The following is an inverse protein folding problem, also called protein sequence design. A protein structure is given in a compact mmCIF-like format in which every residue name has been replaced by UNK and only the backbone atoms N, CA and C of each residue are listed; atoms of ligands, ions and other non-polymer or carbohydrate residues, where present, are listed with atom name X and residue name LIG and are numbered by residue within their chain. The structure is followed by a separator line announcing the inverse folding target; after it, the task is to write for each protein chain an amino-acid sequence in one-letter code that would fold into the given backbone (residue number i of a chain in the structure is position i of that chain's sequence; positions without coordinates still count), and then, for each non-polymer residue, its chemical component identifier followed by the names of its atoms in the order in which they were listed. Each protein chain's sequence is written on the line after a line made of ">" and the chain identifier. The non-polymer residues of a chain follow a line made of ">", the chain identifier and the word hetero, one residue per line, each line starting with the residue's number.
data_IF_569727970402
#
_entry.id   IF_569727970402
#
_cell.length_a   1.000
_cell.length_b   1.000
_cell.length_c   1.000
_cell.angle_alpha   90.00
_cell.angle_beta   90.00
_cell.angle_gamma   90.00
#
_symmetry.space_group_name_H-M   'P 1'
#
loop_
_entity.id
_entity.type
_entity.pdbx_description
1 polymer ?
#
# COMPACT_ATOMS: atom_id res chain seq x y z
N UNK A 1 19.59 11.99 -16.35
CA UNK A 1 18.37 12.82 -15.54
C UNK A 1 18.18 12.34 -14.89
N UNK A 2 17.74 12.88 -13.60
CA UNK A 2 17.02 12.55 -12.50
C UNK A 2 15.52 12.55 -12.81
N UNK A 3 14.67 11.44 -12.63
CA UNK A 3 13.41 11.12 -12.60
C UNK A 3 12.55 11.83 -11.58
N UNK A 4 13.29 12.14 -10.69
CA UNK A 4 12.26 12.39 -9.39
C UNK A 4 12.96 14.29 -9.53
N UNK A 5 12.38 14.88 -9.71
CA UNK A 5 12.44 16.56 -10.01
C UNK A 5 12.43 17.22 -8.34
N UNK A 6 13.90 17.55 -8.13
CA UNK A 6 14.60 18.16 -7.21
C UNK A 6 14.69 20.02 -7.36
N UNK A 7 14.72 20.59 -6.56
CA UNK A 7 15.00 22.36 -6.50
C UNK A 7 16.16 22.66 -6.37
N UNK A 8 17.05 21.28 -5.51
CA UNK A 8 18.84 22.14 -5.41
C UNK A 8 19.49 20.71 -5.76
N UNK A 9 20.53 20.38 -5.54
CA UNK A 9 21.43 19.32 -6.31
C UNK A 9 21.67 18.54 -4.66
N UNK A 10 21.36 18.70 -4.15
CA UNK A 10 21.35 18.05 -2.53
C UNK A 10 20.48 18.41 -2.00
N UNK A 11 19.03 17.92 -1.97
CA UNK A 11 18.11 17.82 -1.54
C UNK A 11 18.67 16.99 -0.08
N UNK A 12 17.61 18.02 1.30
CA UNK A 12 17.54 17.07 2.31
C UNK A 12 17.11 15.82 2.70
N UNK A 13 17.33 15.04 2.57
CA UNK A 13 16.71 13.55 2.43
C UNK A 13 16.17 12.55 3.85
N UNK A 14 16.28 13.63 5.08
CA UNK A 14 16.09 13.40 7.33
C UNK A 14 14.74 12.88 7.05
N UNK A 15 13.61 13.30 5.89
CA UNK A 15 12.48 12.90 5.51
C UNK A 15 12.02 12.13 5.02
N UNK A 16 12.87 11.56 4.28
CA UNK A 16 12.79 10.46 3.62
C UNK A 16 12.46 9.54 3.88
N UNK A 17 11.01 8.44 2.83
CA UNK A 17 10.49 7.53 4.22
C UNK A 17 11.34 6.48 4.21
N UNK A 18 11.32 5.87 5.26
CA UNK A 18 11.96 4.63 5.42
C UNK A 18 11.48 3.40 5.30
N UNK A 19 10.13 3.14 4.33
CA UNK A 19 9.41 2.33 4.00
C UNK A 19 8.38 3.26 3.54
N UNK A 20 7.55 1.93 2.31
CA UNK A 20 6.62 2.28 1.32
C UNK A 20 5.69 1.47 1.64
N UNK A 21 4.10 1.46 1.59
CA UNK A 21 3.21 0.33 1.68
C UNK A 21 2.74 0.84 0.49
N UNK A 22 3.06 -0.28 -0.78
CA UNK A 22 3.19 0.10 -2.31
C UNK A 22 1.94 -0.47 -2.81
N UNK A 23 0.68 -1.05 -2.27
CA UNK A 23 -0.35 -1.55 -2.89
C UNK A 23 0.00 -2.99 -3.26
N UNK A 24 -0.92 -3.61 -4.18
CA UNK A 24 -1.74 -2.86 -5.55
C UNK A 24 -3.06 -2.33 -4.50
N UNK A 25 -3.65 -1.74 -5.13
CA UNK A 25 -5.61 -1.39 -4.98
C UNK A 25 -6.42 -2.70 -4.40
N UNK A 26 -6.81 -2.41 -3.61
CA UNK A 26 -8.09 -3.15 -2.72
C UNK A 26 -7.50 -4.32 -2.05
N UNK A 27 -5.74 -4.56 -1.91
CA UNK A 27 -4.96 -5.55 -1.03
C UNK A 27 -5.18 -5.20 0.23
N UNK A 28 -5.83 -4.07 1.23
CA UNK A 28 -6.17 -3.98 2.35
C UNK A 28 -4.43 -2.94 2.75
N UNK A 29 -4.23 -2.85 2.23
CA UNK A 29 -3.13 -0.81 2.51
C UNK A 29 -3.92 0.00 3.13
N UNK A 30 -5.21 0.38 3.24
CA UNK A 30 -5.71 1.04 4.36
C UNK A 30 -6.24 0.60 5.60
N UNK A 31 -5.67 -0.54 5.89
CA UNK A 31 -6.39 -1.27 7.12
C UNK A 31 -4.44 -1.50 7.26
N UNK A 32 -3.73 -1.55 7.02
CA UNK A 32 -2.36 -1.88 7.86
C UNK A 32 -1.89 -0.70 7.71
N UNK A 33 -2.17 0.92 6.85
CA UNK A 33 -1.83 2.18 7.11
C UNK A 33 -2.67 2.74 8.33
N UNK A 34 -4.20 2.28 8.58
CA UNK A 34 -4.36 2.89 9.91
C UNK A 34 -3.99 2.31 11.05
N UNK A 35 -3.23 1.08 11.12
CA UNK A 35 -2.76 0.11 11.95
C UNK A 35 -1.83 0.70 12.62
N UNK A 36 -0.50 0.99 11.67
CA UNK A 36 0.58 1.16 11.70
C UNK A 36 0.57 3.15 12.11
N UNK A 37 -0.68 3.39 11.58
CA UNK A 37 -0.46 5.16 11.96
C UNK A 37 -0.74 5.08 13.79
N UNK A 38 -1.45 3.86 14.38
CA UNK A 38 -1.25 3.98 15.89
C UNK A 38 0.18 4.00 16.82
N UNK A 39 0.82 3.57 15.65
CA UNK A 39 2.26 3.10 16.22
C UNK A 39 3.19 4.45 16.56
N UNK A 40 3.52 3.98 18.46
CA UNK A 40 4.23 5.12 18.87
C UNK A 40 5.43 5.44 18.15
N UNK A 41 6.41 4.57 17.57
CA UNK A 41 8.02 4.60 16.68
C UNK A 41 7.37 4.71 14.99
N UNK A 42 6.32 5.05 15.01
CA UNK A 42 6.04 5.13 13.06
C UNK A 42 5.43 6.63 12.79
N UNK A 43 6.15 7.33 11.98
CA UNK A 43 5.51 8.41 11.23
C UNK A 43 4.72 8.35 10.15
N UNK A 44 3.89 8.14 10.05
CA UNK A 44 3.31 7.88 8.52
C UNK A 44 2.87 8.91 7.99
N UNK A 45 2.80 9.73 6.65
CA UNK A 45 2.48 10.77 6.14
C UNK A 45 1.08 10.60 6.56
N UNK A 46 0.50 12.17 6.58
CA UNK A 46 -0.99 12.40 6.81
C UNK A 46 -2.22 12.21 6.22
N UNK A 47 -1.67 11.97 4.75
CA UNK A 47 -2.36 11.53 3.87
C UNK A 47 -2.25 10.33 3.26
N UNK A 48 -2.89 9.31 3.37
CA UNK A 48 -2.81 7.76 2.46
C UNK A 48 -2.77 8.20 0.89
N UNK A 49 -2.30 7.86 -0.25
CA UNK A 49 -2.33 8.09 -1.28
C UNK A 49 -1.77 9.38 -1.44
N UNK A 50 -0.35 9.78 -1.52
CA UNK A 50 0.33 11.12 -1.75
C UNK A 50 -0.06 10.91 -3.70
N UNK A 51 0.77 9.70 -4.24
CA UNK A 51 0.40 10.00 -5.09
C UNK A 51 2.46 10.68 -5.94
N UNK A 52 2.74 11.16 -4.62
CA UNK A 52 4.09 11.45 -5.66
C UNK A 52 4.44 10.71 -6.47
N UNK A 53 5.05 10.06 -6.27
CA UNK A 53 6.31 9.12 -7.13
C UNK A 53 5.55 8.53 -8.40
N UNK A 54 4.10 8.51 -8.56
CA UNK A 54 3.19 8.27 -9.75
C UNK A 54 2.45 9.32 -10.47
N UNK A 55 3.04 10.63 -10.07
CA UNK A 55 2.74 11.34 -10.76
C UNK A 55 3.74 12.62 -11.10
N UNK A 56 4.93 12.04 -11.57
CA UNK A 56 6.17 12.68 -11.60
C UNK A 56 6.00 12.78 -13.22
N UNK A 57 5.91 14.50 -13.37
CA UNK A 57 6.52 15.16 -14.89
C UNK A 57 4.83 14.56 -15.13
N UNK A 58 4.00 14.72 -14.68
CA UNK A 58 1.99 14.77 -15.03
C UNK A 58 1.62 15.61 -14.08
N UNK A 59 1.58 16.89 -14.56
CA UNK A 59 1.36 17.80 -13.34
C UNK A 59 -0.46 18.11 -13.68
N UNK A 60 -0.80 17.81 -14.82
CA UNK A 60 -2.38 17.72 -14.95
C UNK A 60 -3.20 16.86 -14.26
N UNK A 61 -2.34 15.14 -13.86
CA UNK A 61 -2.87 14.16 -13.06
C UNK A 61 -3.74 14.73 -12.28
N UNK A 62 -4.97 14.46 -11.77
CA UNK A 62 -5.82 14.75 -10.81
C UNK A 62 -5.20 14.35 -9.27
N UNK A 63 -4.66 13.81 -9.24
CA UNK A 63 -3.77 13.50 -7.67
C UNK A 63 -2.17 14.05 -7.65
N UNK A 64 -1.53 14.85 -8.64
CA UNK A 64 -0.84 15.47 -8.83
C UNK A 64 -0.59 16.82 -7.78
N UNK A 65 0.28 17.00 -6.63
CA UNK A 65 0.60 18.07 -5.62
C UNK A 65 2.05 18.19 -5.60
N UNK A 66 2.86 17.57 -5.27
CA UNK A 66 4.09 18.07 -5.01
C UNK A 66 5.37 18.05 -6.39
N UNK A 67 5.05 19.41 -6.59
CA UNK A 67 5.80 19.72 -8.08
C UNK A 67 7.50 19.29 -7.65
N UNK A 68 7.67 18.87 -6.78
CA UNK A 68 9.27 18.62 -6.10
C UNK A 68 9.39 17.57 -4.97
N UNK A 69 10.47 16.79 -5.22
CA UNK A 69 11.13 16.28 -3.97
C UNK A 69 11.06 17.04 -2.78
N UNK A 70 11.43 18.17 -2.51
CA UNK A 70 11.42 19.26 -1.34
C UNK A 70 9.98 19.62 -0.68
N UNK A 71 9.23 19.70 -1.50
CA UNK A 71 7.66 19.76 -1.10
C UNK A 71 7.19 18.75 -1.04
N UNK A 72 7.57 17.61 -1.09
CA UNK A 72 6.69 16.05 -1.14
C UNK A 72 7.39 16.14 0.53
N UNK A 73 8.57 15.80 0.64
CA UNK A 73 9.47 15.78 2.31
C UNK A 73 9.14 16.91 3.23
N UNK A 74 9.43 18.11 2.66
CA UNK A 74 8.23 18.85 3.82
C UNK A 74 6.70 18.79 4.36
N UNK A 75 5.91 17.73 3.34
CA UNK A 75 4.60 17.78 3.62
C UNK A 75 4.86 15.96 5.10
N UNK A 76 6.04 15.63 5.36
CA UNK A 76 5.93 14.85 6.46
C UNK A 76 6.52 15.56 7.93
N UNK A 77 6.55 17.00 7.93
CA UNK A 77 6.77 17.83 9.29
C UNK A 77 5.19 18.08 9.79
N UNK A 78 5.71 17.21 11.03
CA UNK A 78 4.56 17.19 12.14
C UNK A 78 4.23 18.43 13.05
N UNK A 79 2.93 19.61 12.99
CA UNK A 79 2.85 20.45 13.44
C UNK A 79 2.97 20.02 14.85
N UNK A 80 3.35 21.03 15.59
CA UNK A 80 3.56 20.85 17.43
C UNK A 80 2.24 20.51 17.90
N UNK A 81 1.20 20.43 17.33
CA UNK A 81 0.01 20.12 18.41
C UNK A 81 -0.61 18.76 17.82
N UNK A 82 -0.10 18.11 16.46
CA UNK A 82 -0.15 17.05 15.63
C UNK A 82 0.45 16.15 16.75
N UNK A 83 2.21 16.28 16.67
CA UNK A 83 2.69 15.38 17.45
C UNK A 83 2.16 15.12 19.12
N UNK A 84 1.78 16.73 19.56
CA UNK A 84 1.37 16.40 21.31
C UNK A 84 0.04 15.50 21.36
N UNK A 85 -1.08 15.72 20.02
CA UNK A 85 -2.04 14.78 19.98
C UNK A 85 -1.57 13.27 19.86
N UNK A 86 -0.72 13.26 19.21
CA UNK A 86 -0.63 11.77 19.08
C UNK A 86 0.75 11.17 20.02
N UNK A 87 1.23 12.20 20.96
CA UNK A 87 1.72 11.83 22.21
C UNK A 87 0.73 11.32 23.15
N UNK A 88 -0.41 11.91 23.23
CA UNK A 88 -1.76 11.82 24.15
C UNK A 88 -2.37 10.56 23.50
N UNK A 89 -2.65 10.21 22.59
CA UNK A 89 -3.06 8.92 22.16
C UNK A 89 -2.60 7.63 22.39
N UNK A 90 -0.84 7.69 22.07
CA UNK A 90 -0.19 6.81 22.18
C UNK A 90 0.10 6.31 23.86
N UNK A 91 -0.10 7.83 25.09
CA UNK A 91 0.00 7.36 25.98
C UNK A 91 -1.08 6.61 26.93
N UNK A 92 -2.77 7.25 26.24
CA UNK A 92 -3.84 6.63 26.90
C UNK A 92 -4.02 5.21 26.27
N UNK A 93 -3.74 4.88 25.00
CA UNK A 93 -3.91 3.86 24.17
C UNK A 93 -2.94 2.01 24.86
N UNK A 94 -1.72 2.54 25.03
CA UNK A 94 -0.51 1.58 25.09
C UNK A 94 0.36 2.07 25.73
N UNK A 95 0.31 3.18 26.63
CA UNK A 95 1.14 3.58 27.78
C UNK A 95 2.40 3.22 27.40
N UNK A 96 2.33 4.48 26.49
CA UNK A 96 3.64 4.57 25.27
C UNK A 96 3.92 6.05 24.63
N UNK A 97 5.42 6.39 25.24
CA UNK A 97 5.52 7.74 24.57
C UNK A 97 6.00 7.95 23.23
N UNK A 98 4.90 8.73 22.19
CA UNK A 98 4.99 9.06 20.80
C UNK A 98 6.43 9.52 20.54
N UNK A 99 7.62 8.79 19.79
CA UNK A 99 8.31 8.93 19.56
C UNK A 99 9.25 7.90 18.32
N UNK A 100 8.79 8.72 17.00
CA UNK A 100 9.23 8.06 15.51
C UNK A 100 10.47 7.66 15.39
N UNK A 101 10.62 6.53 14.92
CA UNK A 101 11.97 6.40 14.55
C UNK A 101 12.24 6.22 13.29
N UNK A 102 11.42 5.93 12.28
CA UNK A 102 11.16 5.93 11.22
C UNK A 102 9.94 6.40 10.36
N UNK A 103 9.87 6.65 9.12
CA UNK A 103 8.70 7.56 8.22
C UNK A 103 8.33 6.39 7.84
N UNK A 104 6.77 6.82 7.07
CA UNK A 104 6.57 5.90 6.08
C UNK A 104 5.10 6.28 5.25
N UNK A 105 4.95 6.12 4.09
CA UNK A 105 3.78 6.22 3.58
C UNK A 105 2.74 4.99 2.54
N UNK A 106 2.17 5.35 2.55
CA UNK A 106 1.04 4.42 1.32
C UNK A 106 0.39 4.77 0.22
N UNK A 107 0.86 4.61 -0.63
CA UNK A 107 0.58 4.89 -1.86
C UNK A 107 0.04 3.55 -2.89
N UNK A 108 -1.52 3.00 -3.10
CA UNK A 108 -1.00 1.75 -3.54
C UNK A 108 -0.83 1.51 -5.45
N UNK A 109 -1.01 3.50 -6.01
CA UNK A 109 -0.02 2.57 -7.44
C UNK A 109 1.04 2.22 -7.23
N UNK A 110 2.19 2.54 -6.48
CA UNK A 110 3.75 2.39 -6.17
C UNK A 110 3.89 0.72 -6.60
N UNK A 111 3.24 -0.18 -6.35
CA UNK A 111 3.69 -0.87 -7.07
C UNK A 111 3.33 -1.38 -8.78
N UNK A 112 3.24 -0.67 -9.03
CA UNK A 112 3.37 -0.28 -10.64
C UNK A 112 4.27 0.69 -10.96
N UNK A 113 5.29 1.11 -10.90
CA UNK A 113 6.08 1.97 -10.96
C UNK A 113 7.29 1.48 -11.85
N UNK A 114 7.56 2.58 -12.36
CA UNK A 114 8.97 2.36 -13.55
C UNK A 114 10.01 2.29 -12.72
N UNK A 115 10.59 1.22 -13.49
CA UNK A 115 12.17 0.73 -13.01
C UNK A 115 12.97 1.82 -12.64
N UNK A 116 12.96 2.90 -13.30
CA UNK A 116 13.96 4.11 -13.29
C UNK A 116 13.14 4.71 -12.53
N UNK A 117 12.10 5.01 -11.86
CA UNK A 117 11.61 5.61 -10.36
C UNK A 117 12.04 4.57 -9.19
N UNK A 118 11.82 3.71 -9.18
CA UNK A 118 12.05 2.22 -8.77
C UNK A 118 13.96 2.62 -8.21
N UNK A 119 14.20 2.50 -9.14
CA UNK A 119 16.24 2.86 -8.89
C UNK A 119 16.07 4.36 -8.43
N UNK A 120 15.54 5.32 -8.23
CA UNK A 120 15.90 6.52 -7.83
C UNK A 120 15.42 6.50 -6.46
N UNK A 121 14.41 6.18 -6.32
CA UNK A 121 13.51 5.84 -5.00
C UNK A 121 14.72 5.11 -3.88
N UNK A 122 15.27 4.31 -4.43
CA UNK A 122 16.08 3.16 -3.51
C UNK A 122 17.85 3.96 -3.69
N UNK A 123 18.12 5.14 -4.95
CA UNK A 123 19.20 5.76 -4.09
C UNK A 123 18.71 7.02 -3.61
N UNK A 124 17.98 7.54 -3.38
CA UNK A 124 18.13 8.53 -2.52
C UNK A 124 17.53 7.85 -1.03
N UNK A 125 17.50 6.15 -0.61
CA UNK A 125 17.28 5.93 0.73
C UNK A 125 17.54 4.38 0.26
N UNK A 126 18.81 4.25 0.41
CA UNK A 126 19.39 2.48 -0.04
C UNK A 126 18.81 1.32 1.31
N UNK A 127 18.67 1.90 2.09
CA UNK A 127 17.83 1.04 3.16
C UNK A 127 15.86 1.20 2.91
N UNK A 128 15.47 1.59 2.24
CA UNK A 128 13.84 1.95 2.08
C UNK A 128 13.21 0.21 2.25
N UNK A 129 12.50 0.11 2.66
CA UNK A 129 11.52 -1.49 3.27
C UNK A 129 10.31 -1.21 1.98
N UNK A 130 9.98 -1.71 1.22
CA UNK A 130 8.61 -2.13 0.22
C UNK A 130 7.65 -3.32 1.20
N UNK A 131 6.40 -2.87 1.21
CA UNK A 131 5.69 -3.89 1.48
C UNK A 131 4.58 -4.06 0.40
N UNK A 132 4.26 -5.00 -0.13
CA UNK A 132 3.45 -5.02 -1.57
C UNK A 132 2.06 -6.26 -0.87
N UNK A 133 1.10 -5.80 -0.65
CA UNK A 133 -0.23 -6.85 0.01
C UNK A 133 -0.58 -7.41 -1.34
N UNK A 134 -0.77 -8.76 -0.86
CA UNK A 134 -1.60 -9.84 -1.91
C UNK A 134 -2.97 -9.70 -1.43
N UNK A 135 -3.84 -10.16 -2.49
CA UNK A 135 -5.03 -10.40 -2.31
C UNK A 135 -5.57 -11.62 -3.46
N UNK A 136 -6.27 -12.63 -3.12
CA UNK A 136 -6.95 -13.66 -4.66
C UNK A 136 -7.24 -12.44 -5.62
N UNK A 137 -6.60 -12.71 -7.01
CA UNK A 137 -6.93 -11.61 -7.87
C UNK A 137 -8.26 -11.22 -8.15
N UNK A 138 -8.89 -12.50 -8.33
CA UNK A 138 -10.64 -12.46 -8.52
C UNK A 138 -11.66 -11.83 -7.58
N UNK A 139 -11.03 -11.73 -6.05
CA UNK A 139 -11.92 -10.87 -5.44
C UNK A 139 -11.55 -9.84 -5.16
N UNK A 140 -9.98 -9.36 -5.18
CA UNK A 140 -9.02 -8.03 -5.66
C UNK A 140 -10.11 -7.39 -6.68
N UNK A 141 -9.99 -8.19 -7.90
CA UNK A 141 -10.84 -7.19 -9.17
C UNK A 141 -11.92 -7.37 -8.66
N UNK A 142 -12.80 -7.73 -8.02
CA UNK A 142 -13.88 -7.56 -8.01
C UNK A 142 -14.53 -6.51 -7.11
N UNK A 143 -13.71 -6.31 -5.86
CA UNK A 143 -13.89 -5.33 -5.01
C UNK A 143 -13.47 -3.95 -5.51
N UNK A 144 -12.79 -3.75 -6.52
CA UNK A 144 -12.00 -2.64 -7.05
C UNK A 144 -13.28 -2.31 -8.28
N UNK A 145 -14.10 -2.97 -8.80
CA UNK A 145 -15.15 -2.70 -9.73
C UNK A 145 -16.25 -2.18 -9.13
N UNK A 146 -16.68 -2.99 -8.21
CA UNK A 146 -17.51 -2.59 -6.76
C UNK A 146 -17.52 -0.88 -6.15
N UNK A 147 -15.92 -0.39 -6.52
CA UNK A 147 -15.90 0.99 -5.91
C UNK A 147 -15.70 1.68 -7.24
N UNK A 148 -15.45 1.35 -8.00
CA UNK A 148 -15.40 2.19 -9.10
C UNK A 148 -16.66 2.66 -10.37
N UNK A 149 -17.41 1.03 -10.19
CA UNK A 149 -18.45 0.89 -11.19
C UNK A 149 -19.87 1.03 -10.41
N UNK A 150 -20.07 0.35 -9.16
CA UNK A 150 -21.44 0.37 -8.51
C UNK A 150 -21.50 1.26 -7.79
N UNK A 151 -20.69 1.62 -6.70
CA UNK A 151 -20.33 3.03 -5.75
C UNK A 151 -20.86 4.44 -6.15
N UNK A 152 -21.70 4.72 -6.23
CA UNK A 152 -22.51 5.67 -6.53
C UNK A 152 -23.39 5.69 -8.28
N UNK A 153 -23.17 4.46 -8.61
CA UNK A 153 -24.24 4.49 -9.74
C UNK A 153 -25.83 4.22 -9.30
N UNK A 154 -26.48 4.73 -10.01
CA UNK A 154 -28.07 4.86 -9.55
C UNK A 154 -28.72 3.70 -10.35
N UNK A 155 -28.52 3.18 -11.49
CA UNK A 155 -28.80 2.12 -12.06
C UNK A 155 -27.57 0.58 -12.24
N UNK A 156 -28.33 0.04 -12.22
CA UNK A 156 -27.66 -1.67 -12.50
C UNK A 156 -26.24 -1.66 -13.31
N UNK A 157 -25.61 -1.97 -13.38
CA UNK A 157 -24.52 -1.64 -13.76
C UNK A 157 -24.16 -3.42 -15.06
N UNK A 158 -24.01 -3.55 -16.25
CA UNK A 158 -24.51 -4.18 -17.15
C UNK A 158 -23.12 -4.79 -17.08
N UNK A 159 -23.29 -6.45 -17.83
CA UNK A 159 -21.71 -7.34 -17.84
C UNK A 159 -20.72 -6.41 -18.79
N UNK A 160 -21.03 -6.30 -19.66
CA UNK A 160 -20.39 -5.52 -20.97
C UNK A 160 -19.29 -4.01 -20.06
N UNK A 161 -19.92 -3.67 -19.24
CA UNK A 161 -19.31 -2.32 -19.11
C UNK A 161 -17.68 -3.13 -17.45
N UNK A 162 -18.29 -4.26 -17.35
CA UNK A 162 -17.54 -5.20 -16.43
C UNK A 162 -16.50 -5.93 -16.90
N UNK A 163 -17.08 -6.68 -18.40
CA UNK A 163 -16.12 -6.92 -19.07
C UNK A 163 -14.81 -6.32 -19.82
N UNK A 164 -15.62 -4.78 -19.98
CA UNK A 164 -14.69 -3.75 -20.34
C UNK A 164 -13.46 -3.39 -19.35
N UNK A 165 -13.61 -2.81 -18.32
CA UNK A 165 -13.01 -2.12 -17.09
C UNK A 165 -11.77 -3.91 -16.58
N UNK A 166 -12.50 -4.77 -16.21
CA UNK A 166 -11.64 -5.75 -16.17
C UNK A 166 -10.61 -6.25 -17.23
N UNK A 167 -11.11 -6.37 -18.47
CA UNK A 167 -10.16 -6.51 -19.44
C UNK A 167 -8.81 -5.21 -19.93
N UNK A 168 -9.45 -3.94 -19.46
CA UNK A 168 -8.42 -2.66 -19.17
C UNK A 168 -6.99 -3.17 -18.71
N UNK A 169 -5.98 -2.00 -19.56
CA UNK A 169 -4.41 -2.39 -18.94
C UNK A 169 -4.06 -2.45 -17.31
N UNK A 170 -4.82 -1.21 -17.41
CA UNK A 170 -4.21 -1.30 -15.85
C UNK A 170 -5.20 -2.16 -14.63
N UNK A 171 -6.31 -2.54 -15.14
CA UNK A 171 -7.08 -4.01 -14.70
C UNK A 171 -6.02 -5.30 -14.26
N UNK A 172 -5.44 -5.95 -15.35
CA UNK A 172 -4.31 -6.70 -15.81
C UNK A 172 -3.18 -6.44 -15.07
N UNK A 173 -2.62 -5.05 -14.86
CA UNK A 173 -0.87 -4.73 -14.40
C UNK A 173 -1.15 -5.14 -12.95
N UNK A 174 -2.51 -4.72 -12.41
CA UNK A 174 -3.08 -4.95 -10.85
C UNK A 174 -2.86 -6.42 -10.28
N UNK A 175 -2.67 -7.39 -11.41
CA UNK A 175 -3.48 -8.67 -11.27
C UNK A 175 -1.82 -9.10 -11.62
N UNK A 176 -0.81 -9.08 -12.03
CA UNK A 176 0.40 -9.34 -12.37
C UNK A 176 1.28 -9.09 -11.18
N UNK A 177 0.66 -10.40 -9.99
CA UNK A 177 2.23 -9.69 -9.01
C UNK A 177 2.87 -10.34 -9.30
N UNK A 178 3.78 -11.40 -10.30
CA UNK A 178 4.73 -11.89 -10.39
C UNK A 178 6.01 -10.11 -11.09
N UNK A 179 5.34 -10.06 -11.88
CA UNK A 179 6.11 -8.55 -12.18
C UNK A 179 6.19 -7.48 -11.57
N UNK A 180 5.42 -7.20 -10.32
CA UNK A 180 5.27 -5.76 -9.42
C UNK A 180 6.67 -6.49 -8.82
N UNK A 181 6.48 -8.00 -7.96
CA UNK A 181 7.48 -8.41 -6.86
C UNK A 181 9.06 -8.05 -8.26
N UNK A 182 8.79 -8.63 -8.78
CA UNK A 182 10.18 -8.73 -10.20
C UNK A 182 10.70 -7.41 -10.01
N UNK A 183 9.99 -6.45 -10.33
CA UNK A 183 10.24 -4.79 -10.39
C UNK A 183 11.18 -4.76 -9.11
N UNK A 184 10.41 -4.64 -8.25
CA UNK A 184 11.03 -3.99 -6.68
C UNK A 184 11.94 -4.77 -6.52
N UNK A 185 12.28 -6.40 -6.50
CA UNK A 185 13.31 -7.16 -6.12
C UNK A 185 14.47 -7.01 -6.84
N UNK A 186 14.39 -5.80 -8.09
CA UNK A 186 15.84 -6.01 -8.65
C UNK A 186 16.33 -4.69 -8.66
N UNK A 187 15.98 -3.73 -7.26
CA UNK A 187 16.65 -2.33 -7.00
C UNK A 187 16.51 -2.90 -4.97
N UNK A 188 15.58 -3.47 -4.72
CA UNK A 188 15.85 -3.84 -3.38
C UNK A 188 16.36 -5.06 -2.65
N UNK A 189 17.40 -5.25 -1.92
CA UNK A 189 17.91 -6.34 -1.05
C UNK A 189 16.46 -7.02 -0.63
N UNK A 190 16.39 -8.51 -0.64
CA UNK A 190 15.54 -9.27 -0.48
C UNK A 190 14.95 -9.03 1.04
N UNK A 191 15.77 -8.58 2.07
CA UNK A 191 15.52 -8.23 3.54
C UNK A 191 14.48 -6.85 3.81
N UNK A 192 14.68 -6.58 2.37
CA UNK A 192 13.85 -5.07 2.25
C UNK A 192 12.41 -4.83 1.52
N UNK A 193 12.39 -6.14 1.42
CA UNK A 193 11.04 -6.22 0.46
C UNK A 193 9.91 -7.25 1.25
N UNK A 194 8.73 -7.18 1.75
CA UNK A 194 7.54 -7.92 2.36
C UNK A 194 6.71 -7.94 1.71
N UNK A 195 6.26 -9.34 1.61
CA UNK A 195 4.81 -9.49 0.90
C UNK A 195 4.10 -10.34 1.96
N UNK A 196 2.83 -9.29 2.08
CA UNK A 196 2.03 -9.65 3.01
C UNK A 196 0.74 -10.05 2.22
N UNK A 197 -0.23 -11.63 2.93
CA UNK A 197 -1.23 -11.59 2.49
C UNK A 197 -3.06 -11.33 3.38
N UNK A 198 -3.33 -10.82 2.43
CA UNK A 198 -4.65 -10.41 2.69
C UNK A 198 -5.44 -10.96 3.97
N UNK A 199 -5.64 -12.41 3.37
CA UNK A 199 -6.43 -12.98 4.30
C UNK A 199 -5.96 -13.20 5.89
N UNK A 200 -4.84 -12.74 6.00
CA UNK A 200 -4.23 -12.66 7.35
C UNK A 200 -4.71 -11.51 8.33
N UNK A 201 -4.99 -10.63 7.43
CA UNK A 201 -5.71 -9.32 8.01
C UNK A 201 -7.18 -9.90 8.61
N UNK A 202 -7.54 -10.82 7.65
CA UNK A 202 -8.78 -11.15 8.37
C UNK A 202 -8.98 -12.29 9.45
N UNK A 203 -7.89 -13.55 9.00
CA UNK A 203 -8.11 -14.90 9.94
C UNK A 203 -7.06 -14.19 11.06
N UNK A 204 -6.15 -13.42 11.65
CA UNK A 204 -4.48 -13.33 12.27
C UNK A 204 -4.47 -12.09 11.96
N UNK A 205 -5.21 -11.18 12.40
CA UNK A 205 -4.98 -9.73 12.07
C UNK A 205 -3.21 -9.09 13.20
N UNK A 206 -3.78 -9.42 14.74
CA UNK A 206 -2.06 -9.11 15.32
C UNK A 206 -1.33 -9.89 15.41
N UNK A 207 -1.40 -11.33 14.73
CA UNK A 207 0.56 -11.83 14.48
C UNK A 207 0.92 -11.01 13.00
N UNK A 208 0.15 -10.91 11.81
CA UNK A 208 0.38 -9.61 11.08
C UNK A 208 0.84 -8.65 11.06
N UNK A 209 0.22 -7.81 11.91
CA UNK A 209 0.79 -6.46 12.45
C UNK A 209 2.34 -7.00 13.12
N UNK A 210 2.08 -7.65 14.30
CA UNK A 210 3.82 -8.13 14.74
C UNK A 210 4.78 -8.46 13.49
N UNK A 211 4.46 -9.08 12.69
CA UNK A 211 5.22 -9.71 11.66
C UNK A 211 5.83 -8.24 10.74
N UNK A 212 4.50 -7.71 10.74
CA UNK A 212 5.27 -6.35 9.66
C UNK A 212 5.76 -5.40 10.78
N UNK A 213 5.44 -5.31 11.81
CA UNK A 213 6.50 -4.64 12.97
C UNK A 213 7.78 -5.15 13.01
N UNK A 214 8.00 -6.19 13.25
CA UNK A 214 9.29 -6.79 13.23
C UNK A 214 10.10 -6.44 11.83
N UNK A 215 9.18 -6.90 10.52
CA UNK A 215 10.33 -6.34 8.88
C UNK A 215 10.65 -4.62 9.10
N UNK A 216 9.80 -3.83 9.46
CA UNK A 216 9.96 -2.47 9.91
C UNK A 216 10.70 -2.63 10.51
N UNK A 217 11.63 -2.78 11.42
CA UNK A 217 12.43 -2.78 12.84
C UNK A 217 11.84 -1.99 14.10
N UNK A 218 10.75 -1.99 14.33
CA UNK A 218 9.99 -1.37 15.78
C UNK A 218 9.51 -2.00 16.25
N UNK A 219 9.53 -1.75 17.89
CA UNK A 219 9.20 -2.17 18.55
C UNK A 219 7.72 -3.09 18.47
N UNK A 220 7.49 -4.38 18.75
CA UNK A 220 5.88 -4.93 18.81
C UNK A 220 5.14 -4.81 19.93
N UNK A 221 4.30 -4.47 20.00
CA UNK A 221 3.30 -4.52 21.33
C UNK A 221 1.70 -5.09 21.22
N UNK A 222 1.55 -6.12 21.43
CA UNK A 222 -0.06 -6.09 20.85
C UNK A 222 -0.97 -5.13 21.55
N UNK A 223 -0.80 -3.83 22.52
CA UNK A 223 -1.48 -3.00 23.30
C UNK A 223 -1.51 -2.00 22.43
N UNK A 224 -1.27 -1.93 20.79
CA UNK A 224 -0.86 -0.79 20.29
C UNK A 224 -2.54 -0.82 19.22
N UNK A 225 -2.79 -1.92 18.90
CA UNK A 225 -3.89 -2.48 17.70
C UNK A 225 -5.58 -2.62 18.67
N UNK A 226 -5.82 -2.65 19.54
CA UNK A 226 -6.88 -3.56 20.22
C UNK A 226 -8.48 -2.80 19.54
N UNK A 227 -8.12 -1.34 19.07
CA UNK A 227 -9.45 -0.70 18.59
C UNK A 227 -9.99 -1.11 17.20
N UNK A 228 -8.64 -1.13 16.29
CA UNK A 228 -9.39 -1.09 14.63
C UNK A 228 -8.53 -2.87 13.96
N UNK A 229 -8.19 -3.63 14.70
CA UNK A 229 -8.24 -4.94 14.43
C UNK A 229 -9.32 -5.53 13.24
N UNK A 230 -10.33 -5.25 13.69
CA UNK A 230 -12.08 -5.86 13.04
C UNK A 230 -12.31 -5.20 12.40
N UNK A 231 -12.45 -3.65 12.54
CA UNK A 231 -12.92 -2.39 11.32
C UNK A 231 -12.51 -2.75 10.11
N UNK A 232 -13.62 -3.38 9.33
CA UNK A 232 -14.11 -3.24 7.97
C UNK A 232 -13.33 -1.68 7.38
N UNK A 233 -12.35 -1.37 6.92
CA UNK A 233 -12.59 -0.19 6.54
C UNK A 233 -12.30 0.23 5.13
N UNK A 234 -13.08 1.04 4.90
CA UNK A 234 -13.64 1.00 3.39
C UNK A 234 -14.93 -0.28 2.79
N UNK A 235 -15.50 -0.42 3.68
CA UNK A 235 -16.26 -1.57 3.13
C UNK A 235 -17.24 -1.18 1.52
N UNK A 236 -16.85 -1.89 0.79
CA UNK A 236 -17.56 -1.88 -0.38
C UNK A 236 -18.98 -2.33 -0.07
N UNK A 237 -20.01 -1.97 -0.77
CA UNK A 237 -21.59 -2.66 -0.58
C UNK A 237 -21.66 -4.21 -0.53
N UNK A 238 -22.22 -5.08 0.31
CA UNK A 238 -22.38 -6.15 0.58
C UNK A 238 -23.01 -6.99 -0.67
N UNK A 239 -22.90 -6.52 -1.63
CA UNK A 239 -23.11 -7.40 -3.38
C UNK A 239 -22.19 -8.14 -3.44
N UNK A 240 -22.92 -9.04 -3.38
CA UNK A 240 -22.12 -10.89 -3.87
C UNK A 240 -21.62 -10.70 -5.31
N UNK A 241 -20.63 -11.13 -5.36
CA UNK A 241 -20.53 -11.44 -6.83
C UNK A 241 -20.75 -11.91 -7.50
N UNK A 242 -22.08 -11.22 -8.63
CA UNK A 242 -22.22 -12.09 -9.69
C UNK A 242 -21.98 -13.48 -10.59
N UNK A 243 -22.64 -14.96 -10.75
CA UNK A 243 -21.95 -15.76 -11.21
C UNK A 243 -21.25 -16.07 -12.41
N UNK A 244 -21.58 -14.75 -13.50
CA UNK A 244 -21.16 -14.64 -14.65
C UNK A 244 -20.04 -14.03 -14.58
N UNK A 245 -19.88 -12.58 -13.81
CA UNK A 245 -19.11 -12.28 -13.40
C UNK A 245 -17.92 -13.13 -12.61
N UNK A 246 -18.16 -13.94 -12.00
CA UNK A 246 -17.03 -14.68 -11.63
C UNK A 246 -16.58 -15.84 -11.93
N UNK A 247 -17.60 -16.34 -13.20
CA UNK A 247 -16.75 -17.23 -14.17
C UNK A 247 -15.81 -16.58 -15.07
N UNK A 248 -16.05 -15.01 -15.75
CA UNK A 248 -15.49 -14.75 -16.12
C UNK A 248 -14.39 -13.80 -15.83
N UNK A 249 -14.27 -13.74 -14.75
CA UNK A 249 -12.26 -13.37 -13.57
C UNK A 249 -11.95 -14.61 -13.58
N UNK A 250 -12.22 -15.52 -13.38
CA UNK A 250 -11.65 -16.87 -13.58
C UNK A 250 -10.98 -17.10 -14.24
N UNK A 251 -11.31 -17.37 -15.45
CA UNK A 251 -11.29 -17.43 -17.05
C UNK A 251 -9.93 -16.38 -16.94
N UNK A 252 -10.14 -15.19 -16.67
CA UNK A 252 -9.54 -14.16 -17.73
C UNK A 252 -8.39 -13.67 -16.49
N UNK A 253 -7.83 -14.32 -15.29
CA UNK A 253 -6.93 -14.29 -14.50
C UNK A 253 -6.68 -15.65 -13.98
N UNK A 254 -6.96 -16.77 -14.85
CA UNK A 254 -6.54 -18.07 -14.76
C UNK A 254 -4.91 -18.16 -14.11
N UNK A 255 -3.74 -17.03 -15.30
CA UNK A 255 -2.77 -17.49 -15.27
C UNK A 255 -1.79 -16.46 -13.70
N UNK A 256 -2.92 -15.42 -13.29
CA UNK A 256 -2.55 -14.50 -12.47
C UNK A 256 -3.23 -15.73 -11.11
N UNK A 257 -3.84 -16.55 -11.26
CA UNK A 257 -4.13 -16.92 -9.62
C UNK A 257 -3.57 -17.69 -9.60
N UNK A 258 -2.63 -18.56 -11.20
CA UNK A 258 -1.81 -19.61 -10.63
C UNK A 258 -0.31 -19.14 -10.31
N UNK A 259 0.08 -18.14 -10.55
CA UNK A 259 1.25 -17.17 -10.40
C UNK A 259 0.70 -16.62 -8.75
N UNK A 260 -0.06 -16.18 -8.44
CA UNK A 260 -0.72 -16.01 -6.95
C UNK A 260 -0.27 -17.44 -5.83
N UNK A 261 -0.92 -18.21 -6.05
CA UNK A 261 -0.84 -19.64 -5.49
C UNK A 261 0.74 -19.93 -5.73
N UNK A 262 1.13 -19.92 -6.26
CA UNK A 262 2.79 -19.73 -6.45
C UNK A 262 2.93 -19.07 -5.41
N UNK A 263 3.54 -18.21 -5.23
CA UNK A 263 3.89 -16.80 -4.67
C UNK A 263 3.26 -17.46 -3.11
N UNK A 264 2.07 -17.21 -3.24
CA UNK A 264 1.90 -17.95 -1.22
C UNK A 264 2.45 -19.70 -0.48
N UNK A 265 2.37 -20.25 -1.59
CA UNK A 265 3.45 -21.16 -1.12
C UNK A 265 4.59 -20.88 -1.05
N UNK A 266 5.49 -20.34 -1.42
CA UNK A 266 6.87 -19.94 -1.68
C UNK A 266 7.24 -18.79 -0.03
N UNK A 267 5.87 -18.14 -0.05
CA UNK A 267 6.23 -17.11 1.52
C UNK A 267 5.51 -17.33 2.57
N UNK A 268 4.43 -18.81 2.64
CA UNK A 268 3.83 -19.16 3.73
C UNK A 268 2.82 -17.94 4.15
N UNK A 269 3.01 -17.85 5.53
CA UNK A 269 2.52 -16.90 5.81
C UNK A 269 2.53 -15.21 5.81
N UNK A 270 3.55 -15.05 5.17
CA UNK A 270 3.99 -13.62 4.48
C UNK A 270 5.70 -13.69 5.19
N UNK A 271 6.56 -12.87 4.62
CA UNK A 271 7.72 -12.59 4.40
C UNK A 271 8.52 -11.58 3.74
N UNK A 272 9.55 -11.44 4.46
CA UNK A 272 10.61 -10.80 3.28
C UNK A 272 11.12 -11.64 2.41
N UNK A 273 11.09 -10.58 1.22
CA UNK A 273 11.79 -11.96 0.18
C UNK A 273 13.04 -10.85 -1.24
#
# INVERSE_FOLDING_TARGET
>A
MNVIPTRTDRPDLRNFPDFLILGPQRTGTTWLFFNLHLHPEILLHRMKETYFFSTLGKPEHPHFRYPCLEDYLGSFDERFWERLKKHYICLRKSLSVYRPKIHGEATASYALLPEEVIAEIVACKPGIKGIIMLRDPVERAWSHAKKTLVRGSSEPVGFEKFREYFESTGQRQRADYPSMIAAWKRHLAPVHLYLGRYDRIVSAPSPFLEDVERFLGVTTKALFFNRHLTIKLNPTSDASMPEDIRRFLEDLLANDIDAYRRILSDIGDGRAV
#
